data_IF_986542068462
#
_entry.id   IF_986542068462
#
_cell.length_a   1.000
_cell.length_b   1.000
_cell.length_c   1.000
_cell.angle_alpha   90.00
_cell.angle_beta   90.00
_cell.angle_gamma   90.00
#
_symmetry.space_group_name_H-M   'P 1'
#
loop_
_entity.id
_entity.type
_entity.pdbx_description
1 polymer ?
#
# COMPACT_ATOMS: atom_id res chain seq x y z
N UNK A 1 -2.58 -4.09 14.53
CA UNK A 1 -3.02 -3.12 13.09
C UNK A 1 -4.46 -3.49 13.08
N UNK A 2 -5.34 -2.66 12.39
CA UNK A 2 -6.57 -2.40 12.36
C UNK A 2 -6.89 -2.19 10.63
N UNK A 3 -7.87 -2.93 10.58
CA UNK A 3 -8.23 -3.66 8.92
C UNK A 3 -9.91 -3.14 8.99
N UNK A 4 -10.56 -2.06 8.11
CA UNK A 4 -11.74 -2.07 8.03
C UNK A 4 -12.33 -2.09 6.54
N UNK A 5 -13.59 -2.38 6.41
CA UNK A 5 -14.41 -2.75 4.91
C UNK A 5 -13.44 -3.08 4.05
N UNK A 6 -13.44 -4.86 3.98
CA UNK A 6 -12.48 -5.63 3.25
C UNK A 6 -10.67 -5.49 3.30
N UNK A 7 -10.02 -4.18 4.13
CA UNK A 7 -9.02 -4.04 4.03
C UNK A 7 -8.94 -2.58 3.25
N UNK A 8 -9.72 -1.85 2.67
CA UNK A 8 -10.05 -0.77 2.22
C UNK A 8 -9.46 -0.08 3.32
N UNK A 9 -9.02 0.21 4.07
CA UNK A 9 -8.80 1.35 5.52
C UNK A 9 -8.05 0.70 6.24
N UNK A 10 -7.28 1.15 6.95
CA UNK A 10 -6.14 0.40 8.05
C UNK A 10 -5.78 1.70 8.80
N UNK A 11 -5.66 1.46 9.80
CA UNK A 11 -5.29 1.85 10.92
C UNK A 11 -3.85 1.76 11.96
N UNK A 12 -2.93 2.06 12.58
CA UNK A 12 -2.31 1.93 13.69
C UNK A 12 -1.30 2.92 14.64
N UNK A 13 -1.50 2.42 15.52
CA UNK A 13 -0.49 3.85 16.72
C UNK A 13 0.88 3.52 16.13
N UNK A 14 1.50 4.59 16.47
CA UNK A 14 2.95 4.70 16.05
C UNK A 14 3.02 5.50 17.38
N UNK A 15 4.04 5.45 18.38
CA UNK A 15 4.10 6.11 19.30
C UNK A 15 2.88 6.65 19.74
N UNK A 16 2.74 8.41 20.23
CA UNK A 16 1.55 8.91 20.02
C UNK A 16 0.94 9.27 19.61
N UNK A 17 1.28 9.03 18.32
CA UNK A 17 0.34 9.17 16.49
C UNK A 17 -0.41 8.18 16.02
N UNK A 18 -1.33 8.32 15.07
CA UNK A 18 -2.46 7.59 14.34
C UNK A 18 -1.18 7.40 13.31
N UNK A 19 -0.98 6.28 12.64
CA UNK A 19 -1.28 6.21 11.20
C UNK A 19 -2.46 5.63 10.29
N UNK A 20 -3.11 6.38 9.47
CA UNK A 20 -4.17 6.00 8.98
C UNK A 20 -3.88 6.29 7.39
N UNK A 21 -4.63 5.11 6.66
CA UNK A 21 -4.71 5.16 5.36
C UNK A 21 -5.53 4.06 4.12
N UNK A 22 -5.68 4.32 3.42
CA UNK A 22 -6.28 3.44 2.32
C UNK A 22 -7.43 4.35 1.95
N UNK A 23 -8.71 4.05 1.53
CA UNK A 23 -9.89 4.52 1.27
C UNK A 23 -10.34 4.51 -0.14
N UNK A 24 -8.85 4.01 -1.07
CA UNK A 24 -9.03 3.80 -2.48
C UNK A 24 -10.34 3.32 -3.14
N UNK A 25 -11.07 2.96 -2.64
CA UNK A 25 -12.61 2.38 -2.86
C UNK A 25 -13.20 3.80 -2.98
N UNK A 26 -13.10 4.88 -3.17
CA UNK A 26 -14.10 5.71 -2.83
C UNK A 26 -14.14 6.46 -4.35
N UNK A 27 -12.77 5.91 -5.10
CA UNK A 27 -12.66 6.95 -6.65
C UNK A 27 -11.88 5.70 -6.81
N UNK A 28 -12.45 4.51 -7.78
CA UNK A 28 -11.11 3.62 -8.41
C UNK A 28 -10.50 4.32 -9.79
N UNK A 29 -11.48 5.20 -10.54
CA UNK A 29 -10.85 5.55 -11.38
C UNK A 29 -9.74 6.52 -11.26
N UNK A 30 -9.78 7.68 -10.42
CA UNK A 30 -8.63 8.36 -9.88
C UNK A 30 -7.87 7.69 -9.39
N UNK A 31 -7.85 6.56 -8.87
CA UNK A 31 -6.71 6.36 -7.39
C UNK A 31 -5.61 5.12 -8.87
N UNK A 32 -6.35 4.82 -10.02
CA UNK A 32 -6.12 4.45 -11.07
C UNK A 32 -4.65 5.33 -11.95
N UNK A 33 -3.50 5.08 -11.16
CA UNK A 33 -2.76 6.54 -11.36
C UNK A 33 -1.17 6.06 -11.01
N UNK A 34 -0.35 6.70 -11.83
CA UNK A 34 0.88 6.91 -11.62
C UNK A 34 1.62 7.64 -10.88
N UNK A 35 1.29 8.69 -11.05
CA UNK A 35 1.12 9.92 -10.44
C UNK A 35 1.19 10.56 -9.13
N UNK A 36 2.49 10.91 -8.37
CA UNK A 36 2.06 10.92 -7.07
C UNK A 36 0.73 12.09 -6.40
N UNK A 37 0.64 12.31 -5.52
CA UNK A 37 -0.70 13.26 -5.19
C UNK A 37 -1.47 12.75 -3.92
N UNK A 38 -2.17 14.09 -3.26
CA UNK A 38 -3.26 13.69 -2.89
C UNK A 38 -4.65 13.94 -3.17
N UNK A 39 -5.71 13.42 -2.80
CA UNK A 39 -7.24 13.37 -3.48
C UNK A 39 -8.53 14.46 -1.88
N UNK A 40 -9.39 15.21 -2.11
CA UNK A 40 -9.86 16.00 -1.20
C UNK A 40 -10.84 14.62 -1.13
N UNK A 41 -11.42 13.72 -2.08
CA UNK A 41 -12.28 12.57 -1.76
C UNK A 41 -11.85 11.87 -0.66
N UNK A 42 -10.54 11.24 -1.01
CA UNK A 42 -9.63 10.27 0.19
C UNK A 42 -9.12 11.13 1.51
N UNK A 43 -8.77 12.19 1.68
CA UNK A 43 -8.40 13.04 2.82
C UNK A 43 -9.30 13.06 3.66
N UNK A 44 -10.51 13.77 2.83
CA UNK A 44 -11.66 13.65 3.52
C UNK A 44 -12.22 12.45 4.00
N UNK A 45 -12.59 11.14 3.52
CA UNK A 45 -12.54 9.69 4.24
C UNK A 45 -12.15 9.72 5.53
N UNK A 46 -10.86 9.62 5.27
CA UNK A 46 -9.64 8.86 6.19
C UNK A 46 -9.81 9.99 7.19
N UNK A 47 -10.14 11.42 7.50
CA UNK A 47 -10.61 12.26 8.36
C UNK A 47 -11.44 12.03 8.67
N UNK A 48 -12.87 11.92 8.40
CA UNK A 48 -14.18 11.94 9.02
C UNK A 48 -13.89 9.83 9.09
N UNK A 49 -13.58 9.21 9.19
CA UNK A 49 -13.33 7.75 9.61
C UNK A 49 -12.47 7.93 11.01
N UNK A 50 -11.31 8.59 10.80
CA UNK A 50 -10.64 9.49 12.73
C UNK A 50 -12.03 10.13 13.68
N UNK A 51 -12.35 10.95 13.10
CA UNK A 51 -13.44 12.02 13.64
C UNK A 51 -14.53 11.11 14.14
N UNK A 52 -15.37 10.27 13.24
CA UNK A 52 -16.40 10.00 13.57
C UNK A 52 -16.26 8.30 14.36
N UNK A 53 -15.45 7.81 14.26
CA UNK A 53 -15.05 5.97 14.48
C UNK A 53 -13.81 5.97 15.48
N UNK A 54 -12.82 6.31 14.98
CA UNK A 54 -11.36 6.28 15.11
C UNK A 54 -11.21 6.42 16.72
N UNK A 55 -11.21 7.80 17.00
CA UNK A 55 -11.16 8.84 18.31
C UNK A 55 -12.17 10.27 18.29
N UNK A 56 -13.58 9.55 18.60
CA UNK A 56 -14.66 10.69 18.62
C UNK A 56 -14.11 11.87 19.63
N UNK A 57 -14.25 12.80 19.04
CA UNK A 57 -14.32 13.86 20.03
C UNK A 57 -12.91 14.28 20.68
N UNK A 58 -11.83 13.70 20.23
CA UNK A 58 -10.20 13.80 20.55
C UNK A 58 -9.87 14.59 18.93
N UNK A 59 -9.55 15.97 19.92
CA UNK A 59 -8.86 16.71 19.05
C UNK A 59 -7.51 16.48 18.40
N UNK A 60 -7.37 16.24 16.88
CA UNK A 60 -6.12 15.92 16.70
C UNK A 60 -5.40 17.41 15.37
N UNK A 61 -4.14 17.28 15.04
CA UNK A 61 -3.74 17.69 13.88
C UNK A 61 -3.29 16.80 13.05
N UNK A 62 -2.93 17.47 11.66
CA UNK A 62 -2.53 16.20 11.00
C UNK A 62 -0.89 16.77 10.36
N UNK A 63 0.19 16.12 11.32
CA UNK A 63 1.93 15.85 10.98
C UNK A 63 2.37 16.23 9.52
N UNK A 64 1.61 15.04 8.95
CA UNK A 64 1.68 14.64 7.13
C UNK A 64 1.14 13.88 6.56
N UNK A 65 0.99 14.47 5.79
CA UNK A 65 0.14 13.44 4.15
C UNK A 65 1.34 13.01 3.11
N UNK A 66 0.92 12.32 2.65
CA UNK A 66 1.93 11.30 1.47
C UNK A 66 0.82 10.07 0.65
N UNK A 67 1.60 9.86 -0.26
CA UNK A 67 1.09 8.90 -1.17
C UNK A 67 2.04 7.65 -1.94
N UNK A 68 1.53 6.59 -2.39
CA UNK A 68 2.73 6.12 -3.21
C UNK A 68 1.94 5.53 -3.98
N UNK A 69 3.04 4.59 -4.78
CA UNK A 69 2.28 3.71 -5.85
C UNK A 69 2.32 2.23 -5.77
N UNK A 70 1.14 1.69 -5.95
CA UNK A 70 0.97 0.05 -5.39
C UNK A 70 1.05 -0.65 -7.14
N UNK A 71 1.45 -1.54 -7.25
CA UNK A 71 1.72 -2.25 -8.42
C UNK A 71 0.47 -3.06 -8.20
N UNK A 72 -0.28 -2.89 -8.82
CA UNK A 72 -1.50 -3.89 -8.74
C UNK A 72 -1.57 -4.90 -10.01
N UNK A 73 -2.91 -5.66 -10.46
CA UNK A 73 -3.09 -6.61 -11.16
C UNK A 73 -4.47 -7.39 -11.53
N UNK A 74 -4.37 -7.98 -12.00
CA UNK A 74 -5.65 -8.86 -12.66
C UNK A 74 -5.58 -10.02 -11.45
N UNK A 75 -4.41 -10.35 -10.71
CA UNK A 75 -4.20 -11.25 -9.27
C UNK A 75 -2.77 -10.28 -9.04
N UNK A 76 -3.45 -10.65 -7.37
CA UNK A 76 -2.44 -10.58 -6.11
C UNK A 76 -1.09 -11.25 -6.90
N UNK A 77 -0.85 -12.11 -7.29
CA UNK A 77 0.57 -13.01 -7.33
C UNK A 77 1.47 -11.68 -7.92
N UNK A 78 2.56 -11.69 -7.31
CA UNK A 78 4.02 -11.02 -7.78
C UNK A 78 4.56 -11.45 -8.94
N UNK A 79 4.93 -10.89 -9.88
CA UNK A 79 5.57 -11.38 -11.05
C UNK A 79 6.96 -11.86 -10.84
N UNK A 80 7.54 -12.84 -11.07
CA UNK A 80 8.62 -13.55 -10.63
C UNK A 80 8.75 -14.05 -12.02
N UNK A 81 10.04 -13.71 -12.80
CA UNK A 81 10.34 -13.85 -14.26
C UNK A 81 11.26 -13.23 -14.74
N UNK A 82 12.78 -14.19 -15.71
CA UNK A 82 13.09 -13.52 -16.98
C UNK A 82 12.44 -12.51 -17.69
N UNK A 83 13.58 -11.69 -17.55
CA UNK A 83 12.88 -10.46 -18.65
C UNK A 83 13.61 -10.50 -19.72
N UNK A 84 14.63 -10.91 -19.77
CA UNK A 84 15.25 -10.87 -20.65
C UNK A 84 16.96 -11.76 -20.17
N UNK A 85 17.85 -11.92 -21.21
CA UNK A 85 19.12 -12.84 -21.16
C UNK A 85 19.66 -12.39 -19.35
N UNK A 86 19.43 -11.18 -19.29
CA UNK A 86 20.44 -10.19 -17.80
C UNK A 86 19.57 -9.36 -16.97
N UNK A 87 18.27 -9.44 -17.51
CA UNK A 87 17.21 -9.17 -16.05
C UNK A 87 16.04 -10.10 -15.84
N UNK A 88 16.16 -10.01 -14.36
CA UNK A 88 15.37 -10.36 -13.65
C UNK A 88 14.51 -9.74 -12.81
N UNK A 89 13.17 -9.84 -13.06
CA UNK A 89 12.02 -9.33 -12.69
C UNK A 89 11.08 -9.81 -11.25
N UNK A 90 11.20 -8.87 -9.96
CA UNK A 90 10.50 -9.13 -8.54
C UNK A 90 9.48 -8.18 -8.53
N UNK A 91 8.28 -7.92 -8.98
CA UNK A 91 7.16 -6.69 -9.05
C UNK A 91 6.48 -7.17 -8.78
N UNK A 92 5.18 -6.22 -8.57
CA UNK A 92 3.85 -5.98 -8.44
C UNK A 92 3.30 -7.13 -7.36
N UNK A 93 3.97 -6.73 -6.16
CA UNK A 93 3.76 -7.03 -4.88
C UNK A 93 2.19 -6.77 -4.10
N UNK A 94 1.40 -6.65 -5.12
CA UNK A 94 0.05 -6.14 -4.55
C UNK A 94 -0.29 -5.34 -3.13
N UNK A 95 0.82 -4.47 -2.85
CA UNK A 95 0.46 -3.59 -1.21
C UNK A 95 1.15 -4.89 -0.33
N UNK A 96 1.47 -5.74 -0.64
CA UNK A 96 2.25 -6.75 0.66
C UNK A 96 3.45 -6.98 0.41
N UNK A 97 4.54 -5.97 -0.53
CA UNK A 97 5.57 -6.17 -0.35
C UNK A 97 6.60 -6.28 0.87
N UNK A 98 5.98 -5.09 1.97
CA UNK A 98 6.68 -5.72 3.34
C UNK A 98 6.20 -6.76 3.80
N UNK A 99 5.64 -7.47 3.59
CA UNK A 99 5.43 -8.94 4.79
C UNK A 99 6.16 -9.83 3.42
N UNK A 100 5.70 -9.78 2.41
CA UNK A 100 6.41 -10.96 1.33
C UNK A 100 8.20 -10.57 0.55
N UNK A 101 8.75 -9.33 1.31
CA UNK A 101 9.54 -9.21 0.00
C UNK A 101 11.24 -9.63 0.56
N UNK A 102 11.01 -10.14 1.76
CA UNK A 102 12.24 -11.42 2.27
C UNK A 102 12.23 -12.52 1.58
N UNK A 103 11.24 -12.72 1.41
CA UNK A 103 10.96 -14.17 0.69
C UNK A 103 11.65 -13.80 -0.60
N UNK A 104 10.60 -12.97 -1.51
CA UNK A 104 10.97 -12.92 -2.85
C UNK A 104 12.14 -12.77 -3.11
N UNK A 105 12.70 -12.08 -2.34
CA UNK A 105 14.40 -11.39 -2.27
C UNK A 105 14.94 -12.60 -2.69
N UNK A 106 14.53 -13.45 -1.69
CA UNK A 106 15.59 -15.08 -1.30
C UNK A 106 15.44 -15.61 -2.45
N UNK A 107 13.85 -16.10 -3.29
CA UNK A 107 13.65 -16.94 -4.27
C UNK A 107 14.83 -15.99 -5.54
N UNK A 108 14.23 -14.53 -5.94
CA UNK A 108 15.06 -14.28 -6.27
C UNK A 108 16.32 -14.52 -6.87
N UNK A 109 17.11 -13.97 -5.81
CA UNK A 109 18.64 -14.30 -5.67
C UNK A 109 18.26 -16.22 -6.00
N UNK A 110 17.68 -16.73 -5.71
CA UNK A 110 18.36 -18.06 -6.51
C UNK A 110 18.06 -18.29 -7.30
N UNK A 111 17.21 -18.05 -8.56
CA UNK A 111 17.03 -17.80 -9.62
C UNK A 111 17.79 -17.58 -10.46
N UNK A 112 18.70 -16.54 -10.19
CA UNK A 112 19.75 -15.63 -10.80
C UNK A 112 20.84 -16.89 -10.55
N UNK A 113 20.97 -17.27 -9.37
CA UNK A 113 22.50 -18.23 -8.97
C UNK A 113 22.57 -19.24 -9.55
N UNK A 114 21.22 -19.55 -9.94
CA UNK A 114 20.72 -21.11 -10.81
C UNK A 114 21.24 -20.91 -12.83
N UNK A 115 21.26 -19.68 -12.75
CA UNK A 115 21.88 -18.98 -14.56
C UNK A 115 23.14 -19.16 -14.54
N UNK A 116 23.97 -18.59 -13.67
CA UNK A 116 25.55 -18.84 -12.90
C UNK A 116 26.03 -20.15 -13.71
#
# INVERSE_FOLDING_TARGET
>A
VFHYDKGYYYFRNIGERILIGGARNADFDKEQTDSFGITDTIQNKLESLLKETIIPGIPFTVDQRWSGIMGLGKNKNPIMKWYNENIYCAVRLGGMGIAMGSLIGKESAGQIIKKL
#
